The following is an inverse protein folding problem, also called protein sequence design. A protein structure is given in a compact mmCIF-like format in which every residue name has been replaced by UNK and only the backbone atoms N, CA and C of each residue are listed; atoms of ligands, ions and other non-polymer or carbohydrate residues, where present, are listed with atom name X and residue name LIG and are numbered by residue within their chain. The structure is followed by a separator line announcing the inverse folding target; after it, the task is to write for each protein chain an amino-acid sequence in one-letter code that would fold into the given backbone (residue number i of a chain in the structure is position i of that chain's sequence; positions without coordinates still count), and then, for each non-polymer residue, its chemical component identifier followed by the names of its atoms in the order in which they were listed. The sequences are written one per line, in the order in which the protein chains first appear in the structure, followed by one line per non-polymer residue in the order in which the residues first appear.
data_IF_360913091005
#
_entry.id   IF_360913091005
#
_cell.length_a   1.000
_cell.length_b   1.000
_cell.length_c   1.000
_cell.angle_alpha   90.00
_cell.angle_beta   90.00
_cell.angle_gamma   90.00
#
_symmetry.space_group_name_H-M   'P 1'
#
loop_
_entity.id
_entity.type
_entity.pdbx_description
1 polymer ?
#
# COMPACT_ATOMS: atom_id res chain seq x y z
N UNK A 1 66.27 -7.49 -36.60
CA UNK A 1 66.25 -8.25 -36.79
C UNK A 1 65.29 -8.99 -35.46
N UNK A 2 63.73 -9.78 -35.18
CA UNK A 2 63.34 -10.09 -36.19
C UNK A 2 61.85 -9.80 -35.52
N UNK A 3 60.74 -9.28 -36.13
CA UNK A 3 59.35 -10.15 -36.12
C UNK A 3 58.78 -10.40 -35.05
N UNK A 4 57.38 -10.04 -34.32
CA UNK A 4 56.37 -10.53 -34.51
C UNK A 4 56.29 -11.90 -34.18
N UNK A 5 54.59 -11.80 -33.67
CA UNK A 5 53.73 -13.05 -33.04
C UNK A 5 54.45 -13.59 -32.12
N UNK A 6 53.82 -13.93 -31.08
CA UNK A 6 52.93 -15.33 -31.08
C UNK A 6 51.93 -14.91 -29.48
N UNK A 7 50.69 -15.37 -29.57
CA UNK A 7 49.52 -15.92 -28.60
C UNK A 7 49.15 -15.21 -27.29
N UNK A 8 48.26 -14.66 -27.14
CA UNK A 8 46.80 -15.72 -26.75
C UNK A 8 47.69 -16.20 -25.81
N UNK A 9 46.73 -15.27 -24.53
CA UNK A 9 46.06 -15.73 -23.38
C UNK A 9 45.42 -14.96 -22.76
N UNK A 10 44.35 -14.96 -22.65
CA UNK A 10 43.19 -16.00 -21.94
C UNK A 10 42.55 -15.20 -21.15
N UNK A 11 41.74 -14.86 -21.37
CA UNK A 11 40.95 -14.06 -20.57
C UNK A 11 39.20 -14.30 -20.67
N UNK A 12 38.86 -15.43 -20.37
CA UNK A 12 37.33 -15.51 -19.48
C UNK A 12 36.09 -15.38 -20.41
N UNK A 13 35.57 -16.63 -20.52
CA UNK A 13 34.51 -16.48 -20.37
C UNK A 13 33.32 -15.99 -19.61
N UNK A 14 33.08 -15.36 -19.54
CA UNK A 14 32.23 -14.57 -18.78
C UNK A 14 30.69 -14.97 -19.22
N UNK A 15 30.04 -15.24 -17.51
CA UNK A 15 29.04 -16.24 -17.59
C UNK A 15 27.87 -15.08 -17.83
N UNK A 16 26.59 -15.43 -18.93
CA UNK A 16 25.37 -14.35 -18.70
C UNK A 16 24.85 -14.05 -17.39
N UNK A 17 25.35 -12.81 -17.19
CA UNK A 17 24.43 -12.50 -16.28
C UNK A 17 22.69 -12.21 -16.67
N UNK A 18 22.49 -12.40 -15.73
CA UNK A 18 20.44 -12.24 -15.48
C UNK A 18 20.00 -10.52 -15.81
N UNK A 19 20.35 -9.52 -16.62
CA UNK A 19 19.51 -8.80 -16.71
C UNK A 19 18.34 -8.10 -16.01
N UNK A 20 18.41 -8.25 -14.98
CA UNK A 20 17.10 -7.76 -13.96
C UNK A 20 17.27 -6.41 -14.21
N UNK A 21 16.02 -5.85 -15.33
CA UNK A 21 15.67 -4.46 -15.19
C UNK A 21 15.36 -3.67 -13.94
N UNK A 22 16.40 -2.81 -13.45
CA UNK A 22 16.54 -1.72 -12.50
C UNK A 22 16.95 -0.77 -13.32
N UNK A 23 15.75 -0.06 -14.08
CA UNK A 23 16.76 1.26 -14.73
C UNK A 23 16.44 2.39 -13.74
N UNK A 24 17.75 2.46 -13.33
CA UNK A 24 17.52 3.77 -12.66
C UNK A 24 18.28 4.84 -13.30
N UNK A 25 17.75 5.56 -13.89
CA UNK A 25 17.73 7.01 -14.50
C UNK A 25 17.03 7.91 -13.66
N UNK A 26 18.34 8.83 -12.68
CA UNK A 26 17.82 10.11 -11.91
C UNK A 26 17.55 11.34 -12.78
N UNK A 27 16.87 12.12 -12.49
CA UNK A 27 16.74 13.37 -12.73
C UNK A 27 16.30 13.98 -13.99
N UNK A 28 15.19 14.60 -14.44
CA UNK A 28 14.95 15.67 -14.63
C UNK A 28 13.30 16.19 -14.85
N UNK A 29 12.91 17.18 -13.95
CA UNK A 29 11.96 17.81 -14.45
C UNK A 29 10.32 17.47 -13.84
N UNK A 30 9.72 17.39 -13.20
CA UNK A 30 8.25 17.48 -12.34
C UNK A 30 7.50 18.78 -12.73
N UNK A 31 7.00 19.42 -13.34
CA UNK A 31 6.05 19.65 -13.31
C UNK A 31 5.12 19.78 -11.98
N UNK A 32 5.17 20.96 -11.14
CA UNK A 32 4.27 21.11 -9.63
C UNK A 32 3.29 20.92 -9.88
N UNK A 33 2.50 19.63 -9.71
CA UNK A 33 1.07 19.28 -9.57
C UNK A 33 1.04 19.54 -8.47
N UNK A 34 -0.23 20.43 -8.11
CA UNK A 34 -0.75 21.08 -6.77
C UNK A 34 -1.66 20.01 -6.39
N UNK A 35 -1.90 19.03 -5.44
CA UNK A 35 -2.55 18.24 -5.31
C UNK A 35 -4.00 19.34 -4.44
N UNK A 36 -4.70 19.70 -5.56
CA UNK A 36 -5.99 19.82 -5.55
C UNK A 36 -6.58 18.58 -4.70
N UNK A 37 -7.21 18.81 -3.55
CA UNK A 37 -7.91 18.03 -2.50
C UNK A 37 -8.97 17.91 -3.14
N UNK A 38 -8.76 17.02 -4.10
CA UNK A 38 -10.48 16.50 -4.52
C UNK A 38 -11.45 15.66 -3.27
N UNK A 39 -11.97 16.87 -2.37
CA UNK A 39 -12.89 16.28 -1.77
C UNK A 39 -13.60 15.44 -2.25
N UNK A 40 -13.24 14.16 -2.39
CA UNK A 40 -14.37 12.53 -2.64
C UNK A 40 -15.73 13.33 -2.31
N UNK A 41 -16.98 14.09 -2.90
CA UNK A 41 -18.01 13.97 -2.16
C UNK A 41 -18.61 12.56 -3.34
N UNK A 42 -18.62 11.37 -1.89
CA UNK A 42 -19.20 10.59 -2.45
C UNK A 42 -21.14 10.58 -2.04
N UNK A 43 -21.75 10.59 -3.33
CA UNK A 43 -22.86 10.89 -2.81
C UNK A 43 -23.44 9.75 -1.41
N UNK A 44 -24.30 9.78 -0.74
CA UNK A 44 -24.96 9.45 0.66
C UNK A 44 -25.09 7.76 0.01
N UNK A 45 -24.32 6.91 0.31
CA UNK A 45 -24.95 4.99 0.25
C UNK A 45 -26.10 4.85 0.14
N UNK A 46 -27.11 5.30 -1.21
CA UNK A 46 -28.67 4.92 -1.36
C UNK A 46 -28.49 3.33 -0.99
N UNK A 47 -28.92 2.77 -0.09
CA UNK A 47 -29.49 1.54 0.31
C UNK A 47 -29.89 0.70 -1.03
N UNK A 48 -29.82 1.23 -1.84
CA UNK A 48 -30.57 0.50 -3.62
C UNK A 48 -28.79 -0.56 -3.98
N UNK A 49 -29.18 -1.60 -3.95
CA UNK A 49 -27.98 -2.20 -4.37
C UNK A 49 -27.30 -2.96 -3.65
N UNK A 50 -27.76 -3.44 -2.43
CA UNK A 50 -26.59 -4.61 -2.16
C UNK A 50 -27.15 -5.88 -2.55
N UNK A 51 -26.43 -6.34 -3.36
CA UNK A 51 -27.07 -8.29 -4.28
C UNK A 51 -26.08 -8.72 -3.21
N UNK A 52 -26.59 -9.38 -2.25
CA UNK A 52 -26.71 -9.94 -1.29
C UNK A 52 -26.51 -11.35 -1.32
N UNK A 53 -25.46 -12.05 -2.06
CA UNK A 53 -25.00 -13.59 -2.10
C UNK A 53 -25.17 -14.47 -0.63
N UNK A 54 -25.44 -15.49 -0.43
CA UNK A 54 -25.37 -16.26 0.74
C UNK A 54 -23.80 -17.06 0.60
N UNK A 55 -23.65 -16.70 1.82
CA UNK A 55 -22.30 -17.49 1.92
C UNK A 55 -21.83 -18.81 1.98
N UNK A 56 -20.79 -19.54 2.27
CA UNK A 56 -20.38 -21.09 3.00
C UNK A 56 -21.25 -20.89 4.27
N UNK A 57 -21.98 -21.90 4.41
CA UNK A 57 -21.77 -22.42 6.22
C UNK A 57 -21.28 -21.72 6.98
N UNK A 58 -21.82 -20.86 7.97
CA UNK A 58 -21.26 -20.17 9.14
C UNK A 58 -20.33 -18.65 8.42
N UNK A 59 -20.55 -18.54 7.09
CA UNK A 59 -20.23 -17.14 6.38
C UNK A 59 -21.29 -16.19 6.32
N UNK A 60 -21.26 -14.98 6.23
CA UNK A 60 -22.28 -13.69 6.98
C UNK A 60 -22.82 -13.73 5.06
N UNK A 61 -24.01 -13.25 4.66
CA UNK A 61 -24.42 -12.73 3.78
C UNK A 61 -23.38 -11.45 3.10
N UNK A 62 -22.83 -11.56 1.48
CA UNK A 62 -22.22 -10.56 1.36
C UNK A 62 -22.12 -9.96 0.07
N UNK A 63 -21.80 -9.24 -0.67
CA UNK A 63 -21.80 -8.37 -2.18
C UNK A 63 -20.66 -8.70 -3.00
N UNK A 64 -20.65 -9.56 -3.63
CA UNK A 64 -19.84 -10.09 -4.85
C UNK A 64 -19.23 -9.20 -5.40
N UNK A 65 -19.61 -7.69 -6.00
CA UNK A 65 -19.08 -6.66 -6.08
C UNK A 65 -18.25 -5.73 -5.24
N UNK A 66 -18.28 -5.62 -3.98
CA UNK A 66 -17.83 -4.79 -3.21
C UNK A 66 -17.35 -5.50 -1.76
N UNK A 67 -16.25 -5.87 -1.59
CA UNK A 67 -15.50 -6.46 -0.46
C UNK A 67 -15.64 -5.73 0.72
N UNK A 68 -16.14 -4.43 0.56
CA UNK A 68 -16.33 -3.39 1.84
C UNK A 68 -17.41 -2.90 1.72
N UNK A 69 -18.70 -3.50 1.22
CA UNK A 69 -20.10 -2.91 1.30
C UNK A 69 -20.13 -2.62 2.73
N UNK A 70 -20.08 -3.21 3.99
CA UNK A 70 -20.00 -3.47 5.38
C UNK A 70 -19.15 -2.49 6.11
N UNK A 71 -18.05 -2.20 5.94
CA UNK A 71 -17.18 -0.96 6.24
C UNK A 71 -17.38 0.51 5.88
N UNK A 72 -18.75 1.02 5.55
CA UNK A 72 -18.73 2.44 5.45
C UNK A 72 -19.53 2.78 6.26
N UNK A 73 -19.51 4.18 6.36
CA UNK A 73 -20.18 4.79 7.20
C UNK A 73 -21.56 4.16 7.52
N UNK A 74 -21.75 3.90 8.53
CA UNK A 74 -23.46 3.52 9.38
C UNK A 74 -23.62 2.26 8.75
N UNK A 75 -22.87 1.08 8.40
CA UNK A 75 -22.40 -0.13 8.16
C UNK A 75 -22.19 -1.19 9.24
N UNK A 76 -21.15 -0.54 10.26
CA UNK A 76 -20.53 -0.79 11.54
C UNK A 76 -21.57 -1.11 12.56
N UNK A 77 -21.15 -2.29 12.98
CA UNK A 77 -21.74 -2.80 14.45
C UNK A 77 -22.27 -1.70 15.47
N UNK A 78 -23.74 -1.19 16.00
CA UNK A 78 -23.63 -0.65 17.51
C UNK A 78 -22.51 -0.26 18.42
N UNK A 79 -21.86 -2.09 18.39
CA UNK A 79 -20.97 -2.07 19.71
C UNK A 79 -19.68 -1.56 19.55
N UNK A 80 -19.42 -0.49 18.27
CA UNK A 80 -18.17 -0.07 17.89
C UNK A 80 -18.25 1.74 18.12
N UNK A 81 -19.54 1.79 18.53
CA UNK A 81 -20.04 3.25 18.55
C UNK A 81 -19.09 3.99 19.47
N UNK A 82 -19.15 2.98 20.90
CA UNK A 82 -17.96 3.94 21.49
C UNK A 82 -16.71 3.65 21.58
N UNK A 83 -15.75 3.08 20.67
CA UNK A 83 -14.57 3.14 20.64
C UNK A 83 -13.80 3.75 20.55
N UNK A 84 -12.74 4.55 21.12
CA UNK A 84 -11.64 5.66 20.85
C UNK A 84 -11.06 6.04 19.46
N UNK A 85 -11.37 6.51 18.51
CA UNK A 85 -10.64 7.22 17.74
C UNK A 85 -9.50 7.49 18.14
N UNK A 86 -8.52 6.37 17.32
CA UNK A 86 -7.11 6.08 17.87
C UNK A 86 -5.95 6.22 16.55
N UNK A 87 -5.11 6.25 16.59
CA UNK A 87 -4.03 5.83 14.76
C UNK A 87 -2.89 4.97 15.71
N UNK A 88 -2.67 3.61 15.46
CA UNK A 88 -1.35 2.86 15.66
C UNK A 88 -0.42 2.73 15.54
N UNK A 89 0.63 3.30 15.88
CA UNK A 89 1.97 3.42 14.90
C UNK A 89 3.27 2.16 15.65
N UNK A 90 3.57 1.20 15.24
CA UNK A 90 4.39 0.60 15.35
C UNK A 90 5.93 1.46 15.27
N UNK A 91 6.51 0.89 15.45
CA UNK A 91 8.20 1.81 15.78
C UNK A 91 8.91 0.29 15.37
N UNK A 92 9.53 -0.11 14.10
CA UNK A 92 10.42 -1.58 14.27
C UNK A 92 11.56 -1.47 14.75
N UNK A 93 12.13 -0.16 15.31
CA UNK A 93 13.73 0.63 15.80
C UNK A 93 13.49 -0.12 17.12
N UNK A 94 12.60 0.34 17.93
CA UNK A 94 12.45 0.22 19.23
C UNK A 94 11.80 -0.96 19.93
N UNK A 95 10.96 -1.31 18.80
CA UNK A 95 9.95 -2.42 19.19
C UNK A 95 9.18 -1.64 20.32
N UNK A 96 8.28 -0.78 19.68
CA UNK A 96 7.47 0.15 20.61
C UNK A 96 5.80 0.46 20.00
N UNK A 97 4.62 0.58 20.56
CA UNK A 97 3.80 0.80 20.00
C UNK A 97 3.37 2.28 20.15
N UNK A 98 3.45 3.56 19.42
CA UNK A 98 2.86 4.87 19.55
C UNK A 98 0.72 4.68 19.11
N UNK A 99 0.65 5.36 20.17
CA UNK A 99 -0.84 5.48 19.95
C UNK A 99 -1.50 6.98 19.93
N UNK A 100 -1.69 7.31 19.06
CA UNK A 100 -1.90 9.31 18.68
C UNK A 100 -3.48 9.11 18.50
N UNK A 101 -3.94 10.37 19.44
CA UNK A 101 -5.15 11.03 19.01
C UNK A 101 -5.14 12.11 18.18
N UNK A 102 -6.16 11.69 16.87
CA UNK A 102 -5.77 12.32 15.75
C UNK A 102 -6.90 13.49 15.59
N UNK A 103 -7.05 14.27 16.55
CA UNK A 103 -8.06 15.77 16.47
C UNK A 103 -7.11 16.58 17.55
N UNK A 104 -5.96 15.84 18.30
CA UNK A 104 -5.06 16.98 18.65
C UNK A 104 -3.29 16.39 17.68
N UNK A 105 -3.65 15.53 16.88
CA UNK A 105 -2.28 14.94 16.93
C UNK A 105 -0.96 14.87 18.14
N UNK A 106 -1.31 14.47 19.09
CA UNK A 106 -0.22 14.01 20.31
C UNK A 106 -0.36 12.48 20.16
N UNK A 107 0.76 12.44 20.69
CA UNK A 107 0.96 11.00 21.32
C UNK A 107 0.30 11.17 23.05
N UNK A 108 -0.24 9.55 22.83
CA UNK A 108 -1.13 9.12 24.18
C UNK A 108 -0.27 8.53 24.59
N UNK A 109 0.14 7.23 24.23
CA UNK A 109 0.77 6.45 24.83
C UNK A 109 1.91 5.70 24.18
N UNK A 110 2.84 4.78 24.74
CA UNK A 110 3.86 3.91 23.85
C UNK A 110 3.90 2.76 24.35
#
# INVERSE_FOLDING_TARGET
MLRATLLLFGVILFVGGCKNSYSAAAASGSPAVSPAAQGASSPPPTTAGLELKVGLPGMPPYDPKDVYAFTRAGRLSPAVKGFPERVYVPDGKTNRLYVIDPATFRVIAE
#
